data_IF_028309652329
#
_entry.id   IF_028309652329
#
_cell.length_a   1.000
_cell.length_b   1.000
_cell.length_c   1.000
_cell.angle_alpha   90.00
_cell.angle_beta   90.00
_cell.angle_gamma   90.00
#
_symmetry.space_group_name_H-M   'P 1'
#
loop_
_entity.id
_entity.type
_entity.pdbx_description
1 polymer ?
#
# COMPACT_ATOMS: atom_id res chain seq x y z
N UNK A 1 6.28 -4.65 4.72
CA UNK A 1 7.28 -4.30 5.10
C UNK A 1 7.23 -4.17 6.59
N UNK A 2 8.10 -4.14 7.04
CA UNK A 2 8.21 -4.35 8.79
C UNK A 2 9.17 -3.20 8.88
N UNK A 3 8.37 -1.97 10.03
CA UNK A 3 9.42 -0.81 10.48
C UNK A 3 8.83 -0.75 11.82
N UNK A 4 9.60 -0.41 12.60
CA UNK A 4 9.69 -0.02 13.92
C UNK A 4 10.70 0.64 14.41
N UNK A 5 10.63 1.74 15.26
CA UNK A 5 11.13 3.14 15.58
C UNK A 5 10.93 2.76 17.45
N UNK A 6 12.28 3.24 18.23
CA UNK A 6 12.40 3.51 19.55
C UNK A 6 13.45 4.15 20.10
N UNK A 7 13.01 5.40 19.93
CA UNK A 7 14.57 6.29 20.84
C UNK A 7 15.36 6.74 19.37
N UNK A 8 16.57 5.91 19.63
CA UNK A 8 17.36 5.61 18.50
C UNK A 8 17.75 4.50 18.07
N UNK A 9 17.01 3.49 18.27
CA UNK A 9 17.09 2.35 17.32
C UNK A 9 15.68 2.20 16.64
N UNK A 10 15.99 2.12 15.00
CA UNK A 10 15.48 2.09 14.30
C UNK A 10 15.08 0.87 13.37
N UNK A 11 14.30 -0.04 12.60
CA UNK A 11 14.32 -1.40 11.93
C UNK A 11 13.52 -1.24 10.67
N UNK A 12 13.62 -1.45 9.67
CA UNK A 12 13.10 -1.85 8.41
C UNK A 12 13.38 -2.90 7.96
N UNK A 13 12.44 -3.41 7.16
CA UNK A 13 12.92 -4.96 6.65
C UNK A 13 11.65 -5.06 5.63
N UNK A 14 12.04 -5.95 4.60
CA UNK A 14 11.10 -7.12 3.90
C UNK A 14 10.25 -7.54 4.55
N UNK A 15 8.51 -7.61 4.93
CA UNK A 15 8.28 -8.61 5.24
C UNK A 15 7.53 -9.37 4.23
N UNK A 16 8.33 -10.02 2.87
CA UNK A 16 7.74 -10.73 2.07
C UNK A 16 6.36 -10.22 0.84
N UNK A 17 5.94 -11.11 -0.03
CA UNK A 17 5.39 -10.39 -1.17
C UNK A 17 3.38 -10.53 -0.60
N UNK A 18 3.28 -9.94 -0.80
CA UNK A 18 1.59 -9.79 -0.51
C UNK A 18 0.91 -11.08 -1.54
N UNK A 19 -0.11 -11.30 -0.89
CA UNK A 19 -0.71 -12.56 -1.65
C UNK A 19 -1.73 -12.37 -2.80
N UNK A 20 -2.23 -11.23 -2.73
CA UNK A 20 -2.70 -10.55 -3.79
C UNK A 20 -1.86 -9.90 -4.98
N UNK A 21 -0.26 -10.33 -5.26
CA UNK A 21 -0.04 -10.37 -6.20
C UNK A 21 0.35 -11.62 -7.04
N UNK A 22 -0.48 -12.85 -6.65
CA UNK A 22 -0.52 -14.25 -7.64
C UNK A 22 -2.08 -14.49 -7.83
N UNK A 23 -2.50 -15.24 -8.50
CA UNK A 23 -3.47 -15.45 -8.48
C UNK A 23 -4.12 -16.54 -7.84
N UNK A 24 -5.25 -17.07 -7.41
CA UNK A 24 -6.13 -17.15 -6.20
C UNK A 24 -5.62 -18.97 -6.09
N UNK A 25 -5.74 -19.42 -7.21
CA UNK A 25 -4.90 -20.82 -7.35
C UNK A 25 -3.76 -21.38 -7.34
N UNK A 26 -2.86 -20.21 -7.74
CA UNK A 26 -1.77 -20.58 -6.74
C UNK A 26 -1.03 -20.50 -5.65
N UNK A 27 -1.93 -19.38 -5.21
CA UNK A 27 -2.18 -19.17 -4.13
C UNK A 27 -2.52 -20.36 -2.74
N UNK A 28 -3.60 -21.02 -3.80
CA UNK A 28 -4.12 -22.29 -3.15
C UNK A 28 -2.93 -23.34 -2.49
N UNK A 29 -2.17 -23.75 -3.58
CA UNK A 29 -1.14 -24.59 -3.36
C UNK A 29 -0.42 -24.29 -2.10
N UNK A 30 0.11 -23.28 -1.66
CA UNK A 30 0.48 -22.92 -0.68
C UNK A 30 0.14 -23.15 0.67
N UNK A 31 -1.01 -23.21 0.59
CA UNK A 31 -2.02 -24.02 1.66
C UNK A 31 -2.65 -25.09 1.90
N UNK A 32 -2.28 -26.26 0.77
CA UNK A 32 -2.58 -27.75 0.72
C UNK A 32 -2.40 -28.48 2.25
N UNK A 33 -1.86 -27.93 2.89
CA UNK A 33 -1.58 -28.72 4.23
C UNK A 33 -2.27 -28.04 5.99
N UNK A 34 -3.11 -26.70 5.42
CA UNK A 34 -3.36 -25.87 5.82
C UNK A 34 -4.82 -25.20 5.41
N UNK A 35 -5.56 -25.61 5.14
CA UNK A 35 -7.18 -25.08 4.01
C UNK A 35 -7.30 -23.69 4.90
N UNK A 36 -7.69 -24.17 6.31
CA UNK A 36 -8.00 -23.07 7.33
C UNK A 36 -7.62 -21.75 6.74
N UNK A 37 -6.38 -21.68 7.16
CA UNK A 37 -5.44 -20.15 6.97
C UNK A 37 -5.90 -19.96 5.73
N UNK A 38 -5.57 -20.13 4.29
CA UNK A 38 -6.05 -19.79 3.39
C UNK A 38 -7.98 -19.19 3.52
N UNK A 39 -8.82 -20.09 3.59
CA UNK A 39 -9.59 -19.27 4.25
C UNK A 39 -9.65 -18.21 5.07
N UNK A 40 -9.04 -18.26 6.30
CA UNK A 40 -9.04 -17.29 6.97
C UNK A 40 -8.13 -15.82 6.32
N UNK A 41 -7.19 -15.79 5.69
CA UNK A 41 -6.49 -14.60 4.95
C UNK A 41 -7.48 -14.28 3.75
N UNK A 42 -8.55 -15.19 2.86
CA UNK A 42 -9.41 -14.64 2.22
C UNK A 42 -10.37 -13.59 2.65
N UNK A 43 -10.58 -14.12 3.79
CA UNK A 43 -12.08 -13.66 4.72
C UNK A 43 -11.46 -12.58 5.29
N UNK A 44 -10.31 -12.53 6.40
CA UNK A 44 -9.54 -11.22 7.27
C UNK A 44 -8.15 -10.33 6.62
N UNK A 45 -8.08 -10.59 5.76
CA UNK A 45 -6.87 -10.02 5.66
C UNK A 45 -7.37 -9.12 3.72
N UNK A 46 -7.76 -9.80 2.93
CA UNK A 46 -8.02 -9.47 2.12
C UNK A 46 -9.13 -8.10 1.99
N UNK A 47 -8.77 -7.25 2.17
CA UNK A 47 -9.66 -5.64 2.53
C UNK A 47 -10.86 -5.44 1.17
N UNK A 48 -10.21 -5.62 -0.12
CA UNK A 48 -10.84 -5.51 -1.48
C UNK A 48 -10.16 -6.32 -2.11
N UNK A 49 -10.66 -6.78 -3.64
CA UNK A 49 -10.65 -6.91 -5.11
C UNK A 49 -9.48 -6.28 -5.51
N UNK A 50 -9.61 -5.05 -5.27
CA UNK A 50 -8.22 -3.26 -6.00
C UNK A 50 -7.14 -3.73 -4.93
N UNK A 51 -7.24 -3.91 -3.59
CA UNK A 51 -6.17 -3.85 -2.75
C UNK A 51 -5.73 -5.41 -2.13
N UNK A 52 -6.37 -5.97 -2.68
CA UNK A 52 -6.33 -7.30 -1.96
C UNK A 52 -5.97 -7.66 -0.63
N UNK A 53 -4.68 -8.14 0.00
CA UNK A 53 -4.21 -7.85 1.30
C UNK A 53 -3.31 -7.31 1.97
N UNK A 54 -3.32 -5.98 0.97
CA UNK A 54 -2.63 -4.90 1.41
C UNK A 54 -2.59 -4.15 2.44
N UNK A 55 -3.28 -4.66 3.67
CA UNK A 55 -3.40 -3.86 4.79
C UNK A 55 -2.69 -3.16 6.07
N UNK A 56 -2.68 -2.77 6.54
CA UNK A 56 -1.07 -1.26 7.15
C UNK A 56 -2.24 -1.84 8.70
N UNK A 57 -0.70 -2.12 10.33
CA UNK A 57 -1.19 -1.89 10.66
C UNK A 57 -0.48 -1.60 12.16
N UNK A 58 -0.29 -0.50 12.77
CA UNK A 58 0.55 0.09 13.51
C UNK A 58 -0.17 -0.12 15.04
N UNK A 59 0.98 -0.19 15.19
CA UNK A 59 0.82 -0.32 16.87
C UNK A 59 2.07 0.89 17.93
N UNK A 60 1.15 1.72 18.84
CA UNK A 60 1.59 2.65 19.43
C UNK A 60 2.17 2.48 20.79
N UNK A 61 2.91 2.10 21.66
CA UNK A 61 3.96 1.58 22.64
C UNK A 61 4.22 2.65 23.26
N UNK A 62 3.71 2.68 25.02
CA UNK A 62 4.14 4.15 25.10
C UNK A 62 3.06 4.73 26.77
N UNK A 63 3.52 5.47 27.65
CA UNK A 63 2.85 5.76 28.27
C UNK A 63 2.11 7.44 28.47
N UNK A 64 1.23 7.85 28.64
CA UNK A 64 0.28 8.79 28.74
C UNK A 64 0.25 9.07 27.07
N UNK A 65 -0.36 8.29 26.54
CA UNK A 65 -0.56 8.35 24.79
C UNK A 65 -1.92 9.04 24.38
N UNK A 66 -1.98 10.17 23.94
CA UNK A 66 -2.97 10.43 23.78
C UNK A 66 -3.52 9.33 22.68
N UNK A 67 -4.62 8.71 22.42
CA UNK A 67 -5.41 7.83 21.37
C UNK A 67 -6.20 8.48 20.66
N UNK A 68 -6.95 9.54 21.15
CA UNK A 68 -8.15 9.86 19.83
C UNK A 68 -6.96 10.79 19.06
N UNK A 69 -6.25 11.89 19.50
CA UNK A 69 -5.57 12.75 18.53
C UNK A 69 -4.33 11.66 17.89
N UNK A 70 -4.27 10.59 18.15
CA UNK A 70 -3.31 9.83 16.58
C UNK A 70 -4.29 9.69 16.26
N UNK A 71 -5.39 8.91 16.40
CA UNK A 71 -6.95 8.52 15.48
C UNK A 71 -6.74 9.41 14.45
N UNK A 72 -7.32 10.74 15.16
CA UNK A 72 -7.54 11.81 14.18
C UNK A 72 -6.68 12.41 13.58
N UNK A 73 -5.29 12.35 13.61
CA UNK A 73 -4.23 12.69 12.70
C UNK A 73 -4.41 11.13 11.63
N UNK A 74 -4.49 10.09 12.05
CA UNK A 74 -4.32 9.08 11.04
C UNK A 74 -5.89 8.71 10.04
N UNK A 75 -6.93 9.27 10.60
CA UNK A 75 -7.90 9.45 9.98
C UNK A 75 -8.14 10.77 8.63
N UNK A 76 -7.07 11.95 8.97
CA UNK A 76 -6.81 12.79 8.40
C UNK A 76 -6.19 12.52 7.30
N UNK A 77 -5.08 11.65 7.11
CA UNK A 77 -4.58 11.07 6.03
C UNK A 77 -5.27 10.06 5.14
N UNK A 78 -6.52 9.62 5.33
CA UNK A 78 -7.67 9.03 4.33
C UNK A 78 -7.76 9.49 3.40
N UNK A 79 -7.42 9.02 2.63
CA UNK A 79 -8.45 9.67 0.80
C UNK A 79 -9.70 9.75 1.24
N UNK A 80 -10.64 10.48 0.71
CA UNK A 80 -11.92 10.56 0.23
C UNK A 80 -12.36 10.61 -0.93
N UNK A 81 -13.43 10.39 -1.51
CA UNK A 81 -13.44 9.62 -2.93
C UNK A 81 -12.78 10.56 -4.09
N UNK A 82 -12.68 11.77 -3.65
CA UNK A 82 -12.22 12.61 -5.07
C UNK A 82 -10.90 12.39 -4.71
N UNK A 83 -10.19 12.14 -3.55
CA UNK A 83 -8.48 12.13 -3.49
C UNK A 83 -8.49 10.36 -4.18
N UNK A 84 -9.26 9.40 -4.14
CA UNK A 84 -9.02 8.29 -5.03
C UNK A 84 -9.45 7.94 -6.20
N UNK A 85 -10.62 9.17 -6.93
CA UNK A 85 -10.72 9.18 -8.09
C UNK A 85 -9.47 10.13 -8.80
N UNK A 86 -8.71 10.92 -7.95
CA UNK A 86 -7.31 11.62 -8.93
C UNK A 86 -6.02 10.69 -8.54
N UNK A 87 -6.38 9.65 -7.47
CA UNK A 87 -4.80 8.81 -7.60
C UNK A 87 -5.49 7.72 -9.13
N UNK A 88 -6.31 7.61 -8.72
CA UNK A 88 -6.80 6.40 -10.49
C UNK A 88 -6.73 6.80 -11.60
N UNK A 89 -6.73 8.50 -11.96
CA UNK A 89 -6.72 8.76 -12.88
C UNK A 89 -4.88 8.59 -13.07
N UNK A 90 -4.09 9.38 -12.01
CA UNK A 90 -2.76 9.16 -12.03
C UNK A 90 -2.03 7.96 -12.44
N UNK A 91 -2.40 6.94 -11.92
CA UNK A 91 -2.24 5.35 -12.10
C UNK A 91 -2.62 5.26 -13.70
N UNK A 92 -3.55 5.56 -14.35
CA UNK A 92 -3.80 5.11 -15.38
C UNK A 92 -2.91 5.90 -16.16
N UNK A 93 -2.42 7.29 -16.75
CA UNK A 93 -1.94 8.10 -16.70
C UNK A 93 -0.24 7.23 -16.67
N UNK A 94 -0.03 7.25 -15.62
CA UNK A 94 1.67 6.37 -15.71
C UNK A 94 1.84 5.02 -16.40
N UNK A 95 0.43 4.13 -16.11
CA UNK A 95 0.93 3.10 -17.11
C UNK A 95 0.34 3.20 -18.13
N UNK A 96 -0.64 4.41 -19.23
CA UNK A 96 -0.29 4.62 -20.07
C UNK A 96 1.49 5.28 -20.75
N UNK A 97 2.01 5.68 -19.93
CA UNK A 97 3.00 6.69 -20.38
C UNK A 97 4.18 5.40 -20.28
N UNK A 98 4.37 4.60 -19.35
CA UNK A 98 5.41 3.34 -19.21
C UNK A 98 5.06 2.06 -20.44
N UNK A 99 3.86 1.51 -20.46
CA UNK A 99 3.34 0.65 -21.12
C UNK A 99 3.35 0.92 -22.91
N UNK A 100 3.09 2.29 -22.96
CA UNK A 100 2.93 2.85 -24.27
C UNK A 100 3.75 3.86 -25.19
N UNK A 101 4.48 4.10 -24.33
CA UNK A 101 5.62 5.14 -24.38
C UNK A 101 6.49 4.48 -25.73
N UNK A 102 7.16 5.53 -26.87
CA UNK A 102 8.65 5.07 -28.06
C UNK A 102 9.35 5.10 -27.02
N UNK A 103 10.40 3.81 -27.15
CA UNK A 103 12.05 3.86 -27.12
C UNK A 103 12.49 5.18 -26.67
N UNK A 104 12.75 5.92 -25.82
CA UNK A 104 13.19 7.26 -25.77
C UNK A 104 12.33 8.63 -25.51
N UNK A 105 11.18 8.09 -25.11
CA UNK A 105 9.84 8.95 -24.91
C UNK A 105 10.07 9.55 -23.33
N UNK A 106 9.54 10.55 -22.95
CA UNK A 106 9.23 11.08 -21.70
C UNK A 106 9.85 9.99 -20.42
N UNK A 107 10.78 10.72 -19.91
CA UNK A 107 11.18 9.71 -18.69
C UNK A 107 10.28 9.53 -18.03
N UNK A 108 10.73 8.54 -16.67
CA UNK A 108 9.95 8.36 -15.60
C UNK A 108 9.47 9.02 -14.80
N UNK A 109 9.57 10.13 -14.51
CA UNK A 109 9.54 11.69 -13.49
C UNK A 109 9.03 12.91 -14.73
N UNK A 110 8.60 12.29 -16.18
CA UNK A 110 8.13 13.36 -16.69
C UNK A 110 6.35 13.34 -17.45
N UNK A 111 5.97 12.44 -16.04
CA UNK A 111 4.47 11.94 -15.78
C UNK A 111 3.73 13.71 -15.83
N UNK A 112 3.76 14.73 -16.27
CA UNK A 112 3.35 15.76 -16.73
C UNK A 112 2.52 16.65 -15.16
N UNK A 113 3.32 16.12 -14.53
CA UNK A 113 3.04 16.91 -13.00
C UNK A 113 4.61 18.07 -12.65
N UNK A 114 3.64 18.81 -11.60
CA UNK A 114 4.72 19.54 -10.97
C UNK A 114 5.00 18.89 -10.09
N UNK A 115 6.59 18.58 -9.76
CA UNK A 115 6.64 17.99 -8.39
C UNK A 115 6.20 19.10 -6.91
N UNK A 116 5.87 18.46 -6.08
CA UNK A 116 5.53 19.31 -4.97
C UNK A 116 6.58 20.19 -4.35
N UNK A 117 8.00 19.36 -4.98
CA UNK A 117 9.43 19.94 -4.57
C UNK A 117 9.82 21.19 -5.34
N UNK A 118 9.12 21.36 -6.57
CA UNK A 118 9.27 22.59 -7.89
C UNK A 118 8.86 23.47 -7.15
N UNK A 119 8.34 23.94 -6.52
CA UNK A 119 7.95 24.77 -6.17
C UNK A 119 8.32 25.50 -4.78
N UNK A 120 9.73 26.44 -5.02
CA UNK A 120 10.18 27.40 -3.95
C UNK A 120 9.27 28.09 -3.61
#
# INVERSE_FOLDING_TARGET
MYWSHAGKHFGITAAGKWWGTIPKDQMKKYFKDDPAEYERILSEDFVSDEFGDRRQELVFIGVRINQEEITDALNSCLLGEKGMERYRQELNNYMNTILTAPAGGAGLFDVGRVDHMDVE
#
